data_IF_807721726651
#
_entry.id   IF_807721726651
#
_cell.length_a   1.000
_cell.length_b   1.000
_cell.length_c   1.000
_cell.angle_alpha   90.00
_cell.angle_beta   90.00
_cell.angle_gamma   90.00
#
_symmetry.space_group_name_H-M   'P 1'
#
loop_
_entity.id
_entity.type
_entity.pdbx_description
1 polymer ?
#
# COMPACT_ATOMS: atom_id res chain seq x y z
N UNK A 1 4.93 10.81 -21.78
CA UNK A 1 4.17 10.96 -21.06
C UNK A 1 3.38 9.16 -20.75
N UNK A 2 3.61 9.13 -19.59
CA UNK A 2 2.32 7.90 -19.76
C UNK A 2 1.90 7.54 -17.99
N UNK A 3 0.71 6.96 -17.79
CA UNK A 3 0.45 6.27 -16.58
C UNK A 3 1.66 6.05 -15.81
N UNK A 4 1.76 6.84 -14.86
CA UNK A 4 2.50 7.13 -13.17
C UNK A 4 3.66 7.67 -13.32
N UNK A 5 4.00 8.68 -14.44
CA UNK A 5 5.23 9.38 -14.90
C UNK A 5 4.47 10.69 -13.32
N UNK A 6 5.86 11.19 -12.84
CA UNK A 6 6.00 12.10 -12.17
C UNK A 6 6.56 13.49 -12.88
N UNK A 7 5.54 14.43 -13.17
CA UNK A 7 5.90 15.62 -13.71
C UNK A 7 6.89 16.26 -13.11
N UNK A 8 7.40 17.14 -13.20
CA UNK A 8 8.22 18.53 -12.75
C UNK A 8 7.45 19.63 -13.57
N UNK A 9 6.18 20.20 -12.31
CA UNK A 9 5.83 21.18 -12.97
C UNK A 9 6.63 22.85 -12.35
N UNK A 10 7.56 22.42 -12.27
CA UNK A 10 8.57 23.89 -12.21
C UNK A 10 7.76 25.26 -12.09
N UNK A 11 6.53 25.42 -11.26
CA UNK A 11 6.01 26.38 -10.80
C UNK A 11 5.40 26.96 -11.75
N UNK A 12 5.09 26.33 -12.76
CA UNK A 12 3.71 26.33 -13.83
C UNK A 12 2.81 26.83 -13.01
N UNK A 13 1.87 27.77 -12.96
CA UNK A 13 0.04 28.04 -12.35
C UNK A 13 -0.90 27.24 -13.48
N UNK A 14 -0.84 26.04 -13.03
CA UNK A 14 -1.82 24.99 -13.21
C UNK A 14 -2.64 25.25 -11.99
N UNK A 15 -3.71 25.82 -13.15
CA UNK A 15 -5.09 26.13 -12.35
C UNK A 15 -6.08 25.09 -11.23
N UNK A 16 -5.67 25.10 -10.16
CA UNK A 16 -6.64 24.59 -9.53
C UNK A 16 -5.83 23.71 -8.37
N UNK A 17 -4.23 23.60 -8.39
CA UNK A 17 -2.95 23.45 -7.71
C UNK A 17 -2.40 23.69 -6.52
N UNK A 18 -2.26 23.39 -5.16
CA UNK A 18 -1.89 23.63 -4.10
C UNK A 18 -0.14 24.73 -4.24
N UNK A 19 0.01 25.95 -3.65
CA UNK A 19 1.00 26.54 -4.20
C UNK A 19 2.34 25.99 -3.78
N UNK A 20 2.33 25.35 -3.04
CA UNK A 20 3.89 24.37 -2.75
C UNK A 20 3.96 22.93 -3.62
N UNK A 21 2.97 22.93 -4.95
CA UNK A 21 3.08 21.83 -5.31
C UNK A 21 4.51 22.04 -6.32
N UNK A 22 5.32 20.92 -6.18
CA UNK A 22 6.52 20.75 -7.37
C UNK A 22 6.64 19.65 -8.02
N UNK A 23 5.75 18.40 -7.82
CA UNK A 23 5.57 17.19 -8.68
C UNK A 23 4.30 17.24 -8.87
N UNK A 24 3.62 16.28 -9.49
CA UNK A 24 2.16 15.60 -10.06
C UNK A 24 2.60 14.43 -10.48
N UNK A 25 1.67 13.56 -10.05
CA UNK A 25 2.06 12.22 -10.36
C UNK A 25 0.54 12.11 -11.78
N UNK A 26 1.24 11.59 -12.72
CA UNK A 26 0.31 11.07 -13.94
C UNK A 26 -0.69 9.99 -13.80
N UNK A 27 -2.14 10.04 -13.77
CA UNK A 27 -2.97 8.82 -13.17
C UNK A 27 -3.56 8.84 -14.26
N UNK A 28 -3.80 9.47 -15.82
CA UNK A 28 -4.82 8.77 -16.34
C UNK A 28 -3.58 7.70 -17.42
N UNK A 29 -4.50 7.00 -17.94
CA UNK A 29 -4.07 5.66 -18.83
C UNK A 29 -2.89 6.05 -20.23
N UNK A 30 -1.87 5.17 -20.77
CA UNK A 30 -1.19 5.79 -21.30
C UNK A 30 -1.88 6.25 -22.89
N UNK A 31 -2.52 4.65 -22.87
CA UNK A 31 -3.57 5.00 -23.78
C UNK A 31 -4.55 6.13 -24.17
N UNK A 32 -4.89 6.39 -23.03
CA UNK A 32 -5.87 8.05 -23.34
C UNK A 32 -5.09 9.06 -23.45
N UNK A 33 -3.69 9.00 -22.61
CA UNK A 33 -2.91 9.81 -23.00
C UNK A 33 -2.76 10.79 -24.20
N UNK A 34 -2.12 9.24 -25.39
CA UNK A 34 -1.81 9.21 -26.67
C UNK A 34 -2.93 9.56 -27.27
N UNK A 35 -4.21 9.94 -26.93
CA UNK A 35 -5.80 9.64 -27.93
C UNK A 35 -5.50 11.08 -28.35
N UNK A 36 -5.75 11.81 -29.49
CA UNK A 36 -6.06 13.43 -29.89
C UNK A 36 -7.50 13.64 -29.34
N UNK A 37 -8.00 12.55 -29.41
CA UNK A 37 -9.91 12.44 -28.94
C UNK A 37 -10.36 12.98 -27.78
N UNK A 38 -9.44 12.81 -26.63
CA UNK A 38 -8.65 13.02 -25.57
C UNK A 38 -8.30 14.36 -25.09
N UNK A 39 -8.92 15.30 -24.35
CA UNK A 39 -8.17 16.88 -24.18
C UNK A 39 -7.95 16.56 -22.88
N UNK A 40 -8.24 15.45 -21.83
CA UNK A 40 -7.80 15.93 -20.15
C UNK A 40 -7.32 14.86 -19.76
N UNK A 41 -6.30 15.16 -19.21
CA UNK A 41 -5.08 14.45 -18.20
C UNK A 41 -5.87 14.66 -16.72
N UNK A 42 -5.79 13.14 -16.09
CA UNK A 42 -5.85 13.26 -14.31
C UNK A 42 -4.47 13.33 -14.03
N UNK A 43 -4.24 14.16 -12.60
CA UNK A 43 -3.07 14.27 -11.99
C UNK A 43 -3.25 13.96 -10.68
N UNK A 44 -2.28 14.05 -9.57
CA UNK A 44 -2.53 13.71 -8.24
C UNK A 44 -1.11 15.17 -7.76
N UNK A 45 -1.24 15.92 -6.97
CA UNK A 45 0.06 16.78 -6.31
C UNK A 45 0.58 15.73 -5.41
N UNK A 46 1.53 15.71 -5.50
CA UNK A 46 3.12 15.64 -4.68
C UNK A 46 3.24 16.26 -3.85
N UNK A 47 3.30 15.83 -2.75
CA UNK A 47 3.36 16.73 -1.56
C UNK A 47 5.07 16.44 -0.68
N UNK A 48 5.91 17.22 -0.79
CA UNK A 48 6.90 16.59 0.46
C UNK A 48 6.77 15.84 1.75
N UNK A 49 6.84 14.93 1.94
CA UNK A 49 7.10 14.71 3.61
C UNK A 49 8.38 14.23 3.74
N UNK A 50 8.66 14.71 5.46
CA UNK A 50 10.04 14.84 5.70
C UNK A 50 10.32 13.37 6.33
N UNK A 51 8.93 12.33 6.33
CA UNK A 51 9.20 10.87 6.72
C UNK A 51 8.60 10.19 6.13
N UNK A 52 8.84 9.16 5.56
CA UNK A 52 8.11 7.96 5.39
C UNK A 52 7.15 7.31 6.29
N UNK A 53 5.96 6.55 5.99
CA UNK A 53 5.15 5.64 6.96
C UNK A 53 4.99 4.73 5.69
N UNK A 54 5.23 3.19 6.30
CA UNK A 54 5.64 1.79 5.57
C UNK A 54 3.89 1.49 5.97
N UNK A 55 3.04 1.93 6.32
CA UNK A 55 2.01 1.61 5.98
C UNK A 55 0.83 2.27 4.94
N UNK A 56 1.62 3.31 4.17
CA UNK A 56 1.45 4.05 2.88
C UNK A 56 2.68 3.64 2.06
N UNK A 57 3.73 2.80 1.86
CA UNK A 57 4.72 2.77 0.72
C UNK A 57 3.60 1.47 -0.09
N UNK A 58 4.18 0.97 -1.18
CA UNK A 58 3.66 -0.27 -2.02
C UNK A 58 1.97 0.25 -2.35
N UNK A 59 1.35 0.95 -2.46
CA UNK A 59 0.02 0.66 -2.16
C UNK A 59 -0.98 0.18 -1.26
N UNK A 60 -0.27 0.17 -0.29
CA UNK A 60 -1.06 -0.67 0.94
C UNK A 60 -1.78 0.09 1.87
N UNK A 61 -2.15 1.29 1.37
CA UNK A 61 -3.13 2.33 2.15
C UNK A 61 -3.67 2.91 0.89
N UNK A 62 -5.17 2.80 0.83
CA UNK A 62 -5.91 3.09 -0.83
C UNK A 62 -6.31 5.06 -0.87
N UNK A 63 -5.84 5.58 0.55
CA UNK A 63 -5.91 7.05 0.50
C UNK A 63 -4.85 7.54 -0.04
N UNK A 64 -3.82 7.31 0.52
CA UNK A 64 -2.59 7.87 0.92
C UNK A 64 -1.39 6.99 -0.13
N UNK A 65 -0.40 7.31 -0.89
CA UNK A 65 0.66 6.37 -1.17
C UNK A 65 1.90 7.46 -1.13
N UNK A 66 2.99 6.93 -0.22
CA UNK A 66 4.25 7.64 -0.08
C UNK A 66 4.79 6.44 -1.31
N UNK A 67 6.10 7.48 -1.55
CA UNK A 67 6.83 7.18 -2.56
C UNK A 67 8.23 7.73 -2.69
N UNK A 68 9.41 7.30 -2.82
CA UNK A 68 10.47 8.11 -2.82
C UNK A 68 11.42 8.21 -4.05
N UNK A 69 11.75 9.92 -4.28
CA UNK A 69 12.51 10.50 -5.68
C UNK A 69 13.70 10.54 -5.36
N UNK A 70 14.84 10.14 -5.52
CA UNK A 70 15.71 10.25 -5.08
C UNK A 70 16.23 10.26 -3.50
N UNK A 71 16.45 10.86 -2.88
CA UNK A 71 16.34 10.16 -0.79
C UNK A 71 15.25 11.25 -0.29
N UNK A 72 14.17 11.93 -1.49
CA UNK A 72 13.38 12.85 -1.04
C UNK A 72 11.87 11.95 -0.60
N UNK A 73 11.12 11.66 0.44
CA UNK A 73 10.03 11.40 0.61
C UNK A 73 9.03 12.21 0.07
N UNK A 74 7.81 11.42 -0.85
CA UNK A 74 6.67 12.45 -1.32
C UNK A 74 5.41 11.46 -1.32
N UNK A 75 4.16 11.97 -0.77
CA UNK A 75 2.90 11.72 -0.89
C UNK A 75 1.93 12.21 -1.83
N UNK A 76 1.27 11.50 -2.33
CA UNK A 76 -0.08 11.55 -3.11
C UNK A 76 -1.35 11.20 -2.34
N UNK A 77 -2.03 11.90 -2.53
CA UNK A 77 -3.43 11.45 -1.87
C UNK A 77 -4.67 11.39 -2.84
N UNK A 78 -5.39 9.98 -2.59
CA UNK A 78 -6.22 9.91 -3.94
C UNK A 78 -6.99 10.57 -4.12
N UNK A 79 -8.07 11.33 -2.71
CA UNK A 79 -8.87 12.00 -2.83
C UNK A 79 -8.44 13.70 -3.30
N UNK A 80 -7.18 13.81 -3.61
CA UNK A 80 -6.65 15.15 -4.64
C UNK A 80 -6.47 15.20 -6.00
N UNK A 81 -7.22 14.37 -6.53
CA UNK A 81 -6.76 14.17 -7.81
C UNK A 81 -7.56 15.72 -8.79
N UNK A 82 -6.95 15.83 -9.84
CA UNK A 82 -7.57 17.01 -10.21
C UNK A 82 -7.38 16.27 -12.24
N UNK A 83 -8.53 17.03 -12.96
CA UNK A 83 -8.64 16.69 -14.21
C UNK A 83 -8.11 18.75 -14.59
N UNK A 84 -7.21 18.18 -15.89
CA UNK A 84 -5.80 19.16 -16.33
C UNK A 84 -6.23 18.73 -17.89
N UNK A 85 -6.44 20.40 -18.42
CA UNK A 85 -6.08 20.18 -19.89
C UNK A 85 -4.87 19.42 -20.55
N UNK A 86 -4.45 18.69 -21.64
CA UNK A 86 -3.48 17.78 -21.78
C UNK A 86 -2.40 18.82 -22.67
N UNK A 87 -2.80 19.93 -22.94
CA UNK A 87 -1.96 20.57 -23.84
C UNK A 87 -0.89 21.49 -22.48
N UNK A 88 -2.04 21.67 -21.27
CA UNK A 88 -1.24 22.58 -20.00
C UNK A 88 0.59 21.65 -19.43
N UNK A 89 0.02 20.19 -20.04
CA UNK A 89 1.42 19.66 -19.54
C UNK A 89 1.96 18.86 -20.58
N UNK A 90 1.68 19.31 -22.03
CA UNK A 90 2.15 18.41 -23.22
C UNK A 90 3.75 18.91 -22.93
N UNK A 91 4.43 19.90 -22.49
CA UNK A 91 6.09 20.20 -23.24
C UNK A 91 6.77 19.79 -21.77
N UNK A 92 5.84 19.39 -20.77
CA UNK A 92 6.56 18.34 -19.35
C UNK A 92 7.45 17.38 -19.85
N UNK A 93 8.81 17.03 -18.85
CA UNK A 93 8.45 15.67 -19.41
C UNK A 93 8.77 14.95 -17.72
N UNK A 94 9.06 13.46 -17.84
CA UNK A 94 9.02 12.83 -16.61
C UNK A 94 10.30 13.01 -15.62
N UNK A 95 10.39 13.33 -14.63
CA UNK A 95 11.52 12.74 -13.69
C UNK A 95 11.59 11.58 -12.79
N UNK A 96 10.51 10.70 -12.66
CA UNK A 96 9.92 10.03 -12.24
C UNK A 96 9.37 9.06 -12.97
N UNK A 97 9.01 7.65 -12.88
CA UNK A 97 7.85 7.02 -12.54
C UNK A 97 7.54 6.15 -11.73
N UNK A 98 6.40 5.91 -11.86
CA UNK A 98 5.89 4.95 -10.50
C UNK A 98 5.77 3.34 -11.35
N UNK A 99 5.63 2.64 -10.71
CA UNK A 99 5.29 1.10 -11.37
C UNK A 99 3.90 0.89 -11.50
N UNK A 100 3.67 1.14 -13.02
CA UNK A 100 2.27 0.95 -13.21
C UNK A 100 1.42 -0.01 -12.49
N UNK A 101 1.97 -1.24 -12.09
CA UNK A 101 0.70 -2.16 -11.74
C UNK A 101 0.72 -1.88 -10.22
N UNK A 102 1.54 -1.77 -9.37
CA UNK A 102 1.17 -1.10 -8.36
C UNK A 102 0.34 0.15 -8.39
N UNK A 103 0.94 1.48 -9.27
CA UNK A 103 -0.23 2.58 -9.11
C UNK A 103 -1.64 2.09 -9.74
N UNK A 104 -1.81 1.37 -10.25
CA UNK A 104 -2.82 0.68 -11.03
C UNK A 104 -3.71 -0.09 -9.59
N UNK A 105 -3.37 -0.82 -9.43
CA UNK A 105 -3.56 -1.71 -7.47
C UNK A 105 -3.93 -0.57 -6.61
N UNK A 106 -3.15 0.30 -6.51
CA UNK A 106 -3.81 1.51 -5.10
C UNK A 106 -4.62 2.52 -5.83
N UNK A 107 -5.38 3.07 -7.08
CA UNK A 107 -5.95 3.57 -7.85
C UNK A 107 -7.43 2.55 -7.52
N UNK A 108 -7.35 1.62 -7.92
CA UNK A 108 -8.65 0.70 -8.06
C UNK A 108 -8.45 0.13 -6.77
N UNK A 109 -8.16 0.21 -5.41
CA UNK A 109 -8.08 0.08 -3.70
C UNK A 109 -9.38 -0.13 -3.68
N UNK A 110 -9.89 1.27 -3.71
CA UNK A 110 -11.26 1.69 -3.04
C UNK A 110 -12.12 0.97 -3.70
N UNK A 111 -12.40 -0.06 -4.59
CA UNK A 111 -13.66 -0.36 -5.14
C UNK A 111 -13.24 -2.25 -4.30
N UNK A 112 -11.91 -2.64 -3.57
CA UNK A 112 -11.68 -4.06 -3.58
C UNK A 112 -11.58 -4.25 -1.74
N UNK A 113 -12.25 -2.90 -1.11
CA UNK A 113 -12.20 -2.75 0.31
C UNK A 113 -12.90 -4.04 0.78
N UNK A 114 -12.43 -4.61 1.66
CA UNK A 114 -13.24 -5.94 2.87
C UNK A 114 -13.04 -4.91 4.15
N UNK A 115 -14.03 -5.43 4.39
CA UNK A 115 -14.17 -5.51 6.18
C UNK A 115 -13.52 -6.33 6.80
N UNK A 116 -12.21 -6.74 7.72
CA UNK A 116 -11.47 -7.67 8.19
C UNK A 116 -12.75 -7.94 9.12
N UNK A 117 -13.26 -9.70 9.66
CA UNK A 117 -14.02 -10.10 10.87
C UNK A 117 -12.86 -9.19 11.91
N UNK A 118 -13.97 -8.58 13.00
CA UNK A 118 -13.86 -8.26 14.06
C UNK A 118 -12.78 -8.41 15.25
N UNK A 119 -12.75 -10.04 15.21
CA UNK A 119 -11.54 -11.44 15.91
C UNK A 119 -9.95 -10.38 15.12
N UNK A 120 -10.24 -10.87 13.84
CA UNK A 120 -9.01 -10.85 12.85
C UNK A 120 -8.31 -9.23 13.07
N UNK A 121 -9.66 -8.14 13.41
CA UNK A 121 -8.81 -7.01 13.64
C UNK A 121 -8.67 -6.69 14.99
N UNK A 122 -9.13 -7.44 15.84
CA UNK A 122 -8.89 -7.12 17.19
C UNK A 122 -7.27 -8.08 17.42
N UNK A 123 -7.11 -9.20 17.02
CA UNK A 123 -5.76 -9.75 16.78
C UNK A 123 -4.33 -9.40 16.39
N UNK A 124 -4.77 -8.72 15.37
CA UNK A 124 -4.04 -8.27 14.53
C UNK A 124 -3.34 -6.68 14.83
N UNK A 125 -4.49 -5.56 14.80
CA UNK A 125 -4.03 -4.30 15.07
C UNK A 125 -4.44 -3.92 16.49
N UNK A 126 -5.14 -4.57 17.65
CA UNK A 126 -5.05 -4.23 18.69
C UNK A 126 -4.37 -4.78 19.70
N UNK A 127 -3.69 -6.29 19.45
CA UNK A 127 -3.20 -7.21 20.13
C UNK A 127 -1.50 -6.67 19.72
N UNK A 128 -1.43 -7.96 18.67
CA UNK A 128 -0.05 -7.19 17.60
C UNK A 128 0.40 -6.42 17.49
N UNK A 129 -0.42 -5.03 17.55
CA UNK A 129 -0.05 -3.95 16.72
C UNK A 129 0.91 -3.72 15.50
N UNK A 130 -0.52 -4.48 14.54
CA UNK A 130 0.73 -4.45 13.55
C UNK A 130 1.17 -3.26 12.49
N UNK A 131 0.00 -2.24 12.39
CA UNK A 131 0.20 -1.38 12.09
C UNK A 131 1.48 -0.53 12.46
N UNK A 132 1.67 -0.35 13.84
CA UNK A 132 3.03 0.14 14.15
C UNK A 132 3.71 -0.35 13.67
N UNK A 133 4.18 -1.92 13.96
CA UNK A 133 5.25 -2.61 13.20
C UNK A 133 5.36 -2.22 11.56
N UNK A 134 4.19 -2.74 10.68
CA UNK A 134 4.21 -1.88 9.29
C UNK A 134 4.66 -0.67 8.95
N UNK A 135 3.94 0.58 9.94
CA UNK A 135 4.18 1.83 10.36
C UNK A 135 6.06 2.21 9.56
N UNK A 136 6.51 1.33 10.48
CA UNK A 136 8.05 1.42 11.06
C UNK A 136 9.20 0.77 10.02
N UNK A 137 8.43 -0.56 9.95
CA UNK A 137 9.72 -1.75 9.33
C UNK A 137 8.75 -1.91 7.74
N UNK A 138 7.89 -1.16 7.71
CA UNK A 138 6.98 -1.90 6.00
C UNK A 138 7.51 -1.32 4.94
N UNK A 139 8.64 -0.64 5.01
CA UNK A 139 8.94 -0.10 3.46
C UNK A 139 9.08 -0.68 2.13
N UNK A 140 9.76 -1.87 2.67
CA UNK A 140 9.64 -3.23 1.47
C UNK A 140 8.44 -4.44 1.24
N UNK A 141 7.82 -3.72 1.95
CA UNK A 141 6.33 -5.06 2.10
C UNK A 141 5.77 -4.59 1.37
N UNK A 142 5.09 -5.53 0.47
CA UNK A 142 4.48 -5.44 -0.54
C UNK A 142 2.91 -5.03 0.02
N UNK A 143 2.37 -6.36 0.93
CA UNK A 143 1.33 -5.97 1.14
C UNK A 143 0.79 -7.19 2.52
N UNK A 144 -0.19 -7.25 3.00
CA UNK A 144 -0.64 -8.49 4.16
C UNK A 144 -1.88 -9.05 3.73
N UNK A 145 -2.01 -10.13 3.58
CA UNK A 145 -3.28 -11.15 3.41
C UNK A 145 -3.73 -11.61 4.42
N UNK A 146 -4.82 -12.09 4.70
CA UNK A 146 -4.75 -13.20 5.91
C UNK A 146 -6.49 -13.68 5.24
N UNK A 147 -6.47 -14.96 6.08
CA UNK A 147 -7.45 -15.84 6.32
C UNK A 147 -7.43 -16.22 7.54
N UNK A 148 -9.31 -16.34 7.91
CA UNK A 148 -9.70 -17.06 8.70
C UNK A 148 -10.17 -18.04 8.62
N UNK A 149 -9.62 -19.39 9.86
CA UNK A 149 -10.05 -20.95 9.39
C UNK A 149 -10.64 -21.17 10.74
N UNK A 150 -12.17 -21.73 10.80
CA UNK A 150 -12.34 -22.23 11.71
C UNK A 150 -12.51 -23.41 11.91
N UNK A 151 -11.96 -24.18 12.94
CA UNK A 151 -12.61 -25.34 13.28
C UNK A 151 -13.29 -25.88 13.49
N UNK A 152 -14.20 -26.58 12.73
CA UNK A 152 -15.45 -27.23 12.76
C UNK A 152 -15.42 -28.57 14.17
N UNK A 153 -14.05 -28.70 14.64
CA UNK A 153 -14.11 -29.72 15.36
C UNK A 153 -13.54 -29.63 17.20
N UNK A 154 -14.00 -28.24 17.29
CA UNK A 154 -13.70 -27.90 18.12
C UNK A 154 -15.07 -27.49 19.07
N UNK A 155 -15.51 -28.15 19.55
CA UNK A 155 -16.68 -28.66 20.42
C UNK A 155 -16.29 -28.59 21.47
N UNK A 156 -15.69 -27.28 22.55
CA UNK A 156 -15.34 -27.75 24.23
C UNK A 156 -15.57 -26.24 24.39
N UNK A 157 -16.51 -25.62 25.03
CA UNK A 157 -16.32 -24.86 26.85
C UNK A 157 -15.51 -24.07 26.72
N UNK A 158 -14.15 -23.82 26.09
CA UNK A 158 -13.13 -22.51 26.81
C UNK A 158 -12.26 -22.58 25.54
N UNK A 159 -11.98 -23.27 24.62
CA UNK A 159 -10.83 -23.08 23.69
C UNK A 159 -11.70 -22.01 22.49
N UNK A 160 -10.27 -21.22 21.34
CA UNK A 160 -10.53 -20.44 20.39
C UNK A 160 -10.97 -21.00 19.15
N UNK A 161 -12.14 -21.73 19.11
CA UNK A 161 -12.99 -22.31 17.58
C UNK A 161 -12.47 -21.61 16.15
N UNK A 162 -11.12 -20.73 16.38
CA UNK A 162 -10.59 -20.39 14.78
C UNK A 162 -9.16 -19.87 14.90
N UNK A 163 -8.07 -20.05 13.73
CA UNK A 163 -6.91 -19.80 13.42
C UNK A 163 -6.93 -18.63 12.41
N UNK A 164 -6.06 -18.20 12.25
CA UNK A 164 -5.83 -16.73 11.59
C UNK A 164 -3.95 -17.31 10.83
N UNK A 165 -4.06 -17.33 9.58
CA UNK A 165 -3.18 -17.69 8.47
C UNK A 165 -2.85 -15.75 7.92
N UNK A 166 -1.70 -15.48 8.32
CA UNK A 166 -1.22 -13.82 7.76
C UNK A 166 0.07 -14.53 7.05
N UNK A 167 -0.27 -13.82 5.82
CA UNK A 167 0.59 -13.49 4.95
C UNK A 167 1.55 -12.27 4.80
N UNK A 168 2.56 -12.22 4.99
CA UNK A 168 3.23 -10.99 4.77
C UNK A 168 3.98 -11.23 3.25
N UNK A 169 3.94 -10.23 2.16
CA UNK A 169 4.27 -10.52 1.21
C UNK A 169 5.45 -9.35 0.75
N UNK A 170 6.62 -9.71 0.26
CA UNK A 170 7.54 -8.98 0.09
C UNK A 170 8.01 -9.00 -1.78
N UNK A 171 8.83 -7.85 -1.85
CA UNK A 171 9.36 -7.84 -3.50
C UNK A 171 10.74 -8.65 -3.93
N UNK A 172 10.62 -9.66 -4.39
CA UNK A 172 11.41 -10.26 -4.63
C UNK A 172 12.56 -10.44 -5.48
N UNK A 173 12.12 -9.12 -6.28
CA UNK A 173 13.13 -8.09 -7.68
C UNK A 173 14.22 -6.96 -6.92
N UNK A 174 13.96 -6.77 -5.45
CA UNK A 174 15.15 -6.02 -4.64
C UNK A 174 15.98 -7.35 -4.11
N UNK A 175 17.65 -6.60 -4.41
CA UNK A 175 18.29 -7.33 -3.85
C UNK A 175 18.43 -7.09 -2.25
N UNK A 176 17.85 -6.43 -1.79
CA UNK A 176 17.82 -6.21 -0.81
C UNK A 176 16.52 -7.07 0.00
N UNK A 177 15.71 -7.92 -0.52
CA UNK A 177 14.90 -8.54 0.15
C UNK A 177 14.39 -9.49 1.11
N UNK A 178 16.00 -10.54 1.04
CA UNK A 178 16.12 -11.50 2.10
C UNK A 178 16.48 -11.10 3.11
N UNK A 179 17.39 -9.14 2.99
CA UNK A 179 17.96 -9.05 4.69
C UNK A 179 16.98 -8.00 5.22
N UNK A 180 15.65 -7.34 4.47
CA UNK A 180 14.75 -6.66 4.34
C UNK A 180 13.73 -7.51 5.38
N UNK A 181 13.83 -8.82 4.47
CA UNK A 181 12.64 -9.77 5.02
C UNK A 181 12.54 -10.28 6.64
N UNK A 182 13.78 -10.23 6.75
CA UNK A 182 14.82 -10.99 8.22
C UNK A 182 14.36 -9.73 8.60
N UNK A 183 14.76 -8.67 8.73
CA UNK A 183 14.28 -7.51 9.66
C UNK A 183 12.99 -7.30 10.05
N UNK A 184 12.08 -7.64 9.28
CA UNK A 184 11.06 -7.59 9.27
C UNK A 184 10.16 -8.76 10.51
N UNK A 185 10.89 -9.64 10.33
CA UNK A 185 10.32 -11.09 10.69
C UNK A 185 11.20 -10.85 12.27
N UNK A 186 12.37 -10.60 12.54
CA UNK A 186 12.58 -10.16 13.96
C UNK A 186 11.80 -9.67 14.21
N UNK A 187 11.63 -8.31 13.97
CA UNK A 187 10.70 -7.38 14.22
C UNK A 187 9.41 -7.87 15.04
N UNK A 188 8.67 -8.51 13.79
CA UNK A 188 7.10 -9.04 14.08
C UNK A 188 7.31 -10.04 15.17
N UNK A 189 8.67 -11.03 15.38
CA UNK A 189 8.52 -11.74 16.25
C UNK A 189 8.74 -11.28 17.95
N UNK A 190 9.05 -9.88 17.82
CA UNK A 190 9.40 -8.33 19.30
C UNK A 190 7.78 -8.49 19.27
N UNK A 191 6.89 -8.00 18.52
CA UNK A 191 5.77 -7.66 18.82
C UNK A 191 4.33 -8.68 19.20
N UNK A 192 4.86 -10.34 18.63
CA UNK A 192 4.03 -11.00 18.54
C UNK A 192 4.82 -12.14 19.91
N UNK A 193 5.60 -11.83 20.60
CA UNK A 193 5.78 -12.59 21.74
C UNK A 193 5.56 -11.38 22.84
N UNK A 194 5.39 -9.86 22.67
CA UNK A 194 4.83 -9.15 23.62
C UNK A 194 2.99 -9.09 23.54
N UNK A 195 2.57 -9.50 22.50
CA UNK A 195 0.66 -9.36 22.43
C UNK A 195 0.45 -10.68 23.28
N UNK A 196 1.08 -11.66 23.61
CA UNK A 196 0.54 -12.27 24.62
C UNK A 196 -0.40 -13.94 23.54
N UNK A 197 -0.34 -13.44 22.38
CA UNK A 197 -1.31 -14.15 21.64
C UNK A 197 -0.71 -15.84 21.51
N UNK A 198 -1.33 -16.22 21.38
CA UNK A 198 -0.91 -17.65 21.67
C UNK A 198 -0.80 -17.93 20.08
N UNK A 199 0.32 -18.78 20.01
CA UNK A 199 0.90 -19.40 18.57
C UNK A 199 -0.70 -20.40 18.24
N UNK A 200 -1.48 -20.64 18.66
CA UNK A 200 -2.06 -21.32 17.73
C UNK A 200 -3.40 -20.38 16.61
N UNK A 201 -3.34 -19.35 17.55
CA UNK A 201 -4.81 -18.32 17.21
C UNK A 201 -3.81 -17.81 15.72
N UNK A 202 -2.48 -17.79 15.54
CA UNK A 202 -2.07 -17.00 14.26
C UNK A 202 -0.85 -17.74 13.95
N UNK A 203 -0.96 -18.67 12.72
CA UNK A 203 0.05 -18.77 11.92
C UNK A 203 0.06 -17.82 10.88
N UNK A 204 1.81 -17.47 10.79
CA UNK A 204 2.61 -16.24 9.91
C UNK A 204 3.68 -16.76 9.11
N UNK A 205 3.72 -15.96 7.80
CA UNK A 205 4.31 -16.44 6.78
C UNK A 205 4.79 -15.31 5.89
N UNK A 206 6.41 -15.70 5.70
CA UNK A 206 6.61 -14.22 5.01
C UNK A 206 7.24 -15.31 3.84
N UNK A 207 7.32 -14.28 2.70
CA UNK A 207 7.41 -14.70 1.29
C UNK A 207 7.81 -13.73 0.42
N UNK A 208 8.49 -14.10 -0.51
CA UNK A 208 8.45 -13.21 -1.78
C UNK A 208 7.37 -13.20 -2.72
N UNK A 209 6.95 -12.25 -3.51
CA UNK A 209 6.11 -12.10 -4.48
C UNK A 209 6.20 -13.08 -5.80
N UNK A 210 7.17 -13.45 -5.81
CA UNK A 210 7.68 -14.99 -6.67
C UNK A 210 7.43 -15.91 -6.52
N UNK A 211 6.66 -16.33 -5.08
CA UNK A 211 6.44 -17.41 -4.18
C UNK A 211 5.02 -17.00 -3.90
N UNK A 212 4.41 -16.03 -4.35
CA UNK A 212 3.08 -15.76 -3.70
C UNK A 212 1.88 -16.10 -4.99
N UNK A 213 1.08 -16.61 -4.82
CA UNK A 213 0.68 -16.91 -5.80
C UNK A 213 -0.88 -15.98 -6.19
N UNK A 214 -1.26 -16.20 -7.55
CA UNK A 214 -2.33 -15.72 -7.35
C UNK A 214 -3.80 -16.18 -7.05
N UNK A 215 -3.94 -17.58 -6.74
CA UNK A 215 -4.35 -18.16 -5.78
C UNK A 215 -4.79 -17.79 -4.17
N UNK A 216 -3.66 -17.46 -3.64
CA UNK A 216 -3.62 -16.96 -2.18
C UNK A 216 -4.49 -15.51 -2.68
N UNK A 217 -3.54 -14.60 -3.54
CA UNK A 217 -4.73 -13.44 -3.61
C UNK A 217 -5.89 -12.94 -3.69
N UNK A 218 -6.50 -14.18 -4.31
CA UNK A 218 -7.91 -14.76 -4.25
C UNK A 218 -8.76 -15.13 -2.95
N UNK A 219 -8.02 -16.33 -2.96
CA UNK A 219 -8.71 -16.41 -1.39
C UNK A 219 -8.38 -16.15 -0.02
N UNK A 220 -7.42 -15.22 0.13
CA UNK A 220 -7.17 -14.10 1.19
C UNK A 220 -7.42 -12.93 1.24
N UNK A 221 -8.05 -12.37 2.49
CA UNK A 221 -8.41 -10.96 2.52
C UNK A 221 -7.30 -10.14 2.37
N UNK A 222 -6.93 -9.01 1.26
CA UNK A 222 -5.84 -8.42 1.84
C UNK A 222 -6.31 -7.18 3.41
N UNK A 223 -5.16 -7.21 3.55
CA UNK A 223 -5.07 -6.12 5.26
C UNK A 223 -4.93 -4.51 4.97
N UNK A 224 -6.39 -4.00 4.88
CA UNK A 224 -5.90 -2.44 4.72
C UNK A 224 -5.69 -1.46 5.94
N UNK A 225 -4.49 -1.07 5.73
CA UNK A 225 -3.95 0.12 6.51
C UNK A 225 -4.45 1.68 6.68
N UNK A 226 -5.78 1.58 6.19
CA UNK A 226 -6.85 3.05 6.34
C UNK A 226 -7.04 3.32 7.62
N UNK A 227 -7.51 2.61 9.00
CA UNK A 227 -8.18 2.68 9.41
C UNK A 227 -7.49 2.15 10.90
N UNK A 228 -6.81 3.76 11.47
CA UNK A 228 -6.38 3.07 12.59
C UNK A 228 -6.08 4.94 13.62
N UNK A 229 -6.63 5.75 12.80
CA UNK A 229 -6.59 7.13 13.37
C UNK A 229 -7.83 7.34 14.43
N UNK A 230 -8.69 6.92 14.78
CA UNK A 230 -9.80 7.29 15.73
C UNK A 230 -10.12 6.25 16.73
N UNK A 231 -9.00 6.68 17.82
CA UNK A 231 -9.24 6.49 19.37
C UNK A 231 -8.15 7.28 19.68
#
# INVERSE_FOLDING_TARGET
MKQGDIIDIGGLAIDCLPEDTSYCLVITHSCDLARTTEHTCEIIPCVYVPTYDGNKTNGKNHRELHFRIDDNWYSVKAKDKRSIEKDSVSCLHPVFSLEEQMLQNWLSFRYRRQALPDEVNTLLFKRLKLYELVKKHGEHLLGVWTSMNHDEDIRTGEDIGYSIDVLFVFDALEDADEACQNKFEEEYEKYFKKSGIDSKQITSYFMGDDIFTYREARTYSFVNFDYLSNN
#
